data_IF_012785934752
#
_entry.id   IF_012785934752
#
_cell.length_a   1.000
_cell.length_b   1.000
_cell.length_c   1.000
_cell.angle_alpha   90.00
_cell.angle_beta   90.00
_cell.angle_gamma   90.00
#
_symmetry.space_group_name_H-M   'P 1'
#
loop_
_entity.id
_entity.type
_entity.pdbx_description
1 polymer ?
#
# COMPACT_ATOMS: atom_id res chain seq x y z
N UNK A 1 -25.92 -0.03 -25.55
CA UNK A 1 -26.31 0.96 -24.57
C UNK A 1 -27.39 0.38 -23.59
N UNK A 2 -27.57 0.14 -22.82
CA UNK A 2 -29.87 -0.26 -22.74
C UNK A 2 -30.01 1.23 -22.41
N UNK A 3 -31.52 1.73 -22.63
CA UNK A 3 -32.05 2.79 -22.99
C UNK A 3 -31.82 3.41 -21.22
N UNK A 4 -32.16 3.11 -20.29
CA UNK A 4 -31.84 3.15 -18.85
C UNK A 4 -30.56 3.49 -18.58
N UNK A 5 -29.29 3.51 -19.27
CA UNK A 5 -27.88 4.28 -18.86
C UNK A 5 -27.14 5.20 -19.27
N UNK A 6 -28.69 5.72 -20.95
CA UNK A 6 -28.72 6.39 -21.88
C UNK A 6 -28.96 7.67 -20.98
N UNK A 7 -29.93 7.84 -20.16
CA UNK A 7 -30.59 8.39 -19.75
C UNK A 7 -30.16 8.84 -18.33
N UNK A 8 -29.12 8.37 -17.52
CA UNK A 8 -28.43 8.26 -16.23
C UNK A 8 -27.26 8.81 -16.99
N UNK A 9 -26.48 8.66 -18.18
CA UNK A 9 -25.70 9.35 -18.90
C UNK A 9 -25.97 10.86 -19.39
N UNK A 10 -26.67 10.70 -19.90
CA UNK A 10 -27.05 12.48 -19.93
C UNK A 10 -27.17 13.30 -18.64
N UNK A 11 -27.55 12.84 -17.79
CA UNK A 11 -27.41 13.57 -16.43
C UNK A 11 -26.26 13.53 -15.49
N UNK A 12 -25.43 12.84 -15.70
CA UNK A 12 -23.73 12.94 -15.45
C UNK A 12 -23.26 13.51 -16.27
N UNK A 13 -23.29 13.45 -17.61
CA UNK A 13 -22.45 14.78 -18.40
C UNK A 13 -23.00 16.31 -17.93
N UNK A 14 -24.32 16.48 -17.86
CA UNK A 14 -24.81 17.58 -17.63
C UNK A 14 -24.27 17.89 -16.32
N UNK A 15 -24.07 17.12 -14.78
CA UNK A 15 -23.87 17.34 -13.52
C UNK A 15 -22.56 17.58 -14.34
N UNK A 16 -21.61 17.24 -14.81
CA UNK A 16 -19.87 17.67 -15.27
C UNK A 16 -19.62 18.74 -15.97
N UNK A 17 -20.78 19.24 -16.46
CA UNK A 17 -20.48 20.44 -17.19
C UNK A 17 -20.72 21.77 -16.04
N UNK A 18 -21.97 21.35 -15.05
CA UNK A 18 -21.87 22.12 -13.78
C UNK A 18 -21.08 22.10 -13.11
N UNK A 19 -20.20 20.88 -12.62
CA UNK A 19 -19.31 21.01 -11.96
C UNK A 19 -17.80 21.57 -12.64
N UNK A 20 -17.39 21.60 -13.73
CA UNK A 20 -17.02 22.43 -14.69
C UNK A 20 -16.80 23.93 -14.08
N UNK A 21 -18.37 24.46 -14.93
CA UNK A 21 -18.62 25.87 -14.88
C UNK A 21 -18.51 26.06 -13.04
N UNK A 22 -19.44 25.50 -12.24
CA UNK A 22 -19.03 26.13 -11.04
C UNK A 22 -18.43 25.66 -9.70
N UNK A 23 -17.86 24.67 -9.95
CA UNK A 23 -17.08 23.91 -9.05
C UNK A 23 -15.44 24.82 -9.73
N UNK A 24 -14.74 23.94 -10.55
CA UNK A 24 -13.50 24.29 -11.16
C UNK A 24 -13.27 25.59 -11.25
N UNK A 25 -14.04 26.42 -11.82
CA UNK A 25 -14.08 27.77 -12.58
C UNK A 25 -14.25 28.81 -11.22
N UNK A 26 -14.84 28.59 -10.39
CA UNK A 26 -15.48 29.53 -9.35
C UNK A 26 -15.15 28.87 -8.10
N UNK A 27 -15.87 28.26 -7.58
CA UNK A 27 -16.12 27.85 -5.78
C UNK A 27 -14.83 27.28 -5.39
N UNK A 28 -13.79 26.49 -6.14
CA UNK A 28 -12.76 26.01 -5.43
C UNK A 28 -11.85 27.29 -5.25
N UNK A 29 -11.91 28.75 -6.09
CA UNK A 29 -11.11 29.78 -6.15
C UNK A 29 -11.39 30.52 -4.81
N UNK A 30 -12.70 30.88 -5.20
CA UNK A 30 -13.75 31.40 -3.95
C UNK A 30 -13.25 30.91 -2.41
N UNK A 31 -13.36 29.52 -2.57
CA UNK A 31 -13.40 28.88 -1.46
C UNK A 31 -11.90 28.79 -0.57
N UNK A 32 -11.04 28.76 -1.35
CA UNK A 32 -9.44 28.55 -1.48
C UNK A 32 -8.73 30.61 -0.54
N UNK A 33 -9.32 31.19 -1.23
CA UNK A 33 -9.07 32.69 -0.31
C UNK A 33 -10.18 32.85 0.69
N UNK A 34 -11.44 32.92 0.44
CA UNK A 34 -12.11 33.46 1.48
C UNK A 34 -12.25 33.03 2.44
N UNK A 35 -12.08 31.52 2.67
CA UNK A 35 -11.70 30.64 4.19
C UNK A 35 -10.20 30.05 3.91
N UNK A 36 -9.26 30.81 3.59
CA UNK A 36 -7.70 30.15 3.59
C UNK A 36 -7.34 28.77 3.57
N UNK A 37 -8.35 28.03 2.79
CA UNK A 37 -7.87 27.07 2.47
C UNK A 37 -7.19 26.47 1.45
N UNK A 38 -6.27 27.57 0.92
CA UNK A 38 -5.33 27.58 0.50
C UNK A 38 -4.05 27.31 1.64
N UNK A 39 -4.20 28.12 2.12
CA UNK A 39 -2.84 28.17 3.31
C UNK A 39 -3.27 26.89 3.76
N UNK A 40 -4.44 26.46 4.13
CA UNK A 40 -4.52 24.99 5.16
C UNK A 40 -3.67 23.97 3.73
N UNK A 41 -4.17 23.63 3.16
CA UNK A 41 -3.76 22.82 1.61
C UNK A 41 -2.55 23.10 1.59
N UNK A 42 -1.91 23.99 1.47
CA UNK A 42 -0.66 24.35 1.40
C UNK A 42 0.14 24.00 2.80
N UNK A 43 -0.02 24.36 4.31
CA UNK A 43 0.04 23.82 5.24
C UNK A 43 0.28 21.81 5.27
N UNK A 44 -0.94 21.05 4.81
CA UNK A 44 -1.12 19.87 4.90
C UNK A 44 0.13 19.55 4.08
N UNK A 45 0.09 19.89 2.67
CA UNK A 45 1.25 19.33 1.57
C UNK A 45 2.12 19.41 1.89
N UNK A 46 3.30 20.69 2.78
CA UNK A 46 4.23 20.97 3.21
C UNK A 46 4.82 20.22 4.19
N UNK A 47 4.61 19.21 4.83
CA UNK A 47 4.63 18.04 5.82
C UNK A 47 4.85 17.06 5.04
N UNK A 48 5.04 17.16 3.66
CA UNK A 48 5.48 16.04 2.82
C UNK A 48 6.30 16.39 1.73
N UNK A 49 6.81 17.67 1.61
CA UNK A 49 7.65 18.35 0.89
C UNK A 49 8.60 17.33 0.09
N UNK A 50 9.60 16.73 0.82
CA UNK A 50 10.77 15.71 0.98
C UNK A 50 9.81 14.41 0.00
N UNK A 51 8.44 14.12 0.04
CA UNK A 51 8.22 13.07 -1.07
C UNK A 51 7.99 13.67 -2.35
N UNK A 52 7.00 15.02 -2.42
CA UNK A 52 6.25 15.38 -3.66
C UNK A 52 7.35 16.49 -4.23
N UNK A 53 8.51 16.48 -3.78
CA UNK A 53 9.41 17.57 -4.39
C UNK A 53 9.63 17.40 -5.95
N UNK A 54 9.77 15.99 -6.40
CA UNK A 54 10.02 15.43 -7.68
C UNK A 54 8.57 15.34 -8.36
N UNK A 55 7.83 15.38 -7.70
CA UNK A 55 6.57 15.15 -7.97
C UNK A 55 5.97 15.85 -9.43
N UNK A 56 5.36 15.55 -10.49
CA UNK A 56 4.83 16.72 -11.56
C UNK A 56 3.86 17.83 -10.75
N UNK A 57 4.60 18.81 -11.09
CA UNK A 57 3.37 20.30 -10.52
C UNK A 57 1.82 20.40 -11.03
N UNK A 58 1.46 19.46 -11.77
CA UNK A 58 0.33 19.21 -12.39
C UNK A 58 -0.25 18.10 -11.67
N UNK A 59 -0.15 17.00 -11.18
CA UNK A 59 -0.54 16.20 -10.14
C UNK A 59 -0.80 16.87 -8.64
N UNK A 60 0.25 17.58 -8.01
CA UNK A 60 -0.05 18.14 -6.77
C UNK A 60 -1.38 19.30 -7.03
N UNK A 61 -1.14 19.72 -7.96
CA UNK A 61 -2.62 20.84 -8.28
C UNK A 61 -3.94 20.01 -8.54
N UNK A 62 -3.61 18.90 -9.11
CA UNK A 62 -4.89 18.42 -9.09
C UNK A 62 -5.24 17.71 -7.82
N UNK A 63 -4.62 16.97 -7.00
CA UNK A 63 -4.64 16.75 -5.72
C UNK A 63 -5.30 17.91 -4.49
N UNK A 64 -4.42 18.98 -4.46
CA UNK A 64 -5.10 20.28 -3.99
C UNK A 64 -5.96 20.56 -4.02
N UNK A 65 -6.83 20.70 -5.72
CA UNK A 65 -8.33 20.76 -6.15
C UNK A 65 -9.24 19.84 -5.62
N UNK A 66 -8.86 18.41 -5.88
CA UNK A 66 -9.54 17.32 -5.01
C UNK A 66 -9.55 17.69 -3.47
N UNK A 67 -8.50 17.97 -2.93
CA UNK A 67 -8.93 18.16 -1.03
C UNK A 67 -9.59 19.43 -1.03
N UNK A 68 -9.60 20.57 -2.03
CA UNK A 68 -10.42 21.94 -1.58
C UNK A 68 -11.48 21.86 -2.09
N UNK A 69 -12.33 20.74 -3.07
CA UNK A 69 -13.82 20.14 -2.97
C UNK A 69 -13.91 19.55 -2.28
N UNK A 70 -13.46 18.42 -1.80
CA UNK A 70 -14.07 17.89 -0.46
C UNK A 70 -13.89 18.55 0.75
N UNK A 71 -13.49 19.45 1.15
CA UNK A 71 -13.54 20.62 2.04
C UNK A 71 -15.03 21.32 2.13
N UNK A 72 -15.07 21.74 0.60
CA UNK A 72 -16.58 22.40 0.28
C UNK A 72 -17.92 21.32 0.34
N UNK A 73 -17.76 20.00 0.07
CA UNK A 73 -18.37 19.18 0.19
C UNK A 73 -18.94 18.28 1.00
N UNK A 74 -18.06 17.96 1.65
CA UNK A 74 -18.34 16.54 2.48
C UNK A 74 -19.26 17.41 3.29
N UNK A 75 -19.43 16.09 4.50
CA UNK A 75 -20.53 16.48 5.63
C UNK A 75 -19.88 17.58 6.85
N UNK A 76 -20.75 18.52 7.28
CA UNK A 76 -20.92 19.63 7.88
C UNK A 76 -19.28 21.03 7.17
N UNK A 77 -19.24 20.04 5.57
CA UNK A 77 -18.45 21.11 5.14
C UNK A 77 -19.09 22.32 4.59
N UNK A 78 -18.07 23.31 3.96
CA UNK A 78 -18.12 24.94 3.62
C UNK A 78 -19.80 25.11 3.10
N UNK A 79 -20.04 24.31 2.06
CA UNK A 79 -21.01 24.33 1.17
C UNK A 79 -22.41 25.32 2.35
N UNK A 80 -22.46 24.66 3.40
CA UNK A 80 -23.80 24.85 4.42
C UNK A 80 -23.29 26.33 4.54
N UNK A 81 -22.18 27.18 4.21
CA UNK A 81 -21.64 28.67 4.66
C UNK A 81 -22.30 28.87 3.58
N UNK A 82 -21.45 28.76 2.27
CA UNK A 82 -21.90 29.60 1.27
C UNK A 82 -22.85 29.64 0.12
N UNK A 83 -23.58 28.37 0.19
CA UNK A 83 -24.62 28.23 -0.35
C UNK A 83 -25.88 29.41 0.00
N UNK A 84 -26.02 30.12 1.14
CA UNK A 84 -26.34 31.40 1.46
C UNK A 84 -26.36 32.64 1.49
N UNK A 85 -24.62 32.38 1.05
CA UNK A 85 -24.03 33.72 0.76
C UNK A 85 -24.50 34.52 -0.50
N UNK A 86 -24.56 35.66 -0.36
CA UNK A 86 -24.46 37.29 -1.47
C UNK A 86 -23.69 36.64 -2.78
N UNK A 87 -22.39 36.27 -2.40
CA UNK A 87 -21.72 36.22 -3.77
C UNK A 87 -22.33 35.19 -4.67
N UNK A 88 -23.38 33.85 -4.35
CA UNK A 88 -23.82 33.10 -5.27
C UNK A 88 -25.57 33.86 -5.81
N UNK A 89 -25.77 34.68 -5.10
CA UNK A 89 -27.19 35.87 -5.68
C UNK A 89 -27.21 35.73 -7.42
N UNK A 90 -26.03 35.56 -8.14
CA UNK A 90 -26.35 35.39 -9.44
C UNK A 90 -26.48 34.29 -10.00
N UNK A 91 -26.19 33.14 -9.35
CA UNK A 91 -26.41 32.02 -9.95
C UNK A 91 -28.08 31.99 -10.38
N UNK A 92 -27.91 31.06 -11.22
CA UNK A 92 -29.46 30.58 -11.87
C UNK A 92 -30.15 29.21 -10.84
N UNK A 93 -31.75 29.16 -10.92
CA UNK A 93 -31.94 27.70 -10.67
C UNK A 93 -31.68 26.81 -10.90
N UNK A 94 -30.63 26.35 -11.88
CA UNK A 94 -30.39 25.29 -11.71
C UNK A 94 -28.83 25.25 -11.43
N UNK A 95 -28.44 25.77 -11.17
CA UNK A 95 -27.12 25.93 -10.50
C UNK A 95 -27.20 26.27 -8.91
N UNK A 96 -28.14 26.59 -8.39
CA UNK A 96 -28.82 26.75 -7.03
C UNK A 96 -28.91 25.37 -6.93
N UNK A 97 -29.90 24.50 -7.91
CA UNK A 97 -30.21 23.30 -7.32
C UNK A 97 -29.36 22.06 -7.28
N UNK A 98 -28.29 22.00 -8.14
CA UNK A 98 -27.07 21.46 -8.29
C UNK A 98 -25.96 21.90 -6.67
N UNK A 99 -26.02 23.19 -6.45
CA UNK A 99 -25.30 23.31 -5.20
C UNK A 99 -26.12 22.75 -3.78
N UNK A 100 -27.23 22.89 -4.06
CA UNK A 100 -28.14 22.16 -2.79
C UNK A 100 -28.15 21.03 -2.83
N UNK A 101 -28.02 19.70 -4.22
CA UNK A 101 -27.96 18.88 -4.28
C UNK A 101 -26.68 18.00 -3.86
N UNK A 102 -25.50 18.87 -4.17
CA UNK A 102 -24.17 18.08 -3.03
C UNK A 102 -24.28 18.91 -1.92
N UNK A 103 -24.81 19.35 -1.28
CA UNK A 103 -25.01 20.27 -0.12
C UNK A 103 -25.78 18.56 0.98
N UNK A 104 -26.79 18.42 0.25
CA UNK A 104 -27.47 17.21 0.38
C UNK A 104 -26.75 16.00 0.74
N UNK A 105 -26.10 15.64 -0.10
CA UNK A 105 -25.46 14.54 -0.65
C UNK A 105 -23.51 14.33 -0.43
N UNK A 106 -22.91 14.97 0.46
CA UNK A 106 -21.78 14.99 0.73
C UNK A 106 -20.73 13.77 -0.09
N UNK A 107 -20.03 14.77 -0.36
CA UNK A 107 -18.60 14.46 -0.76
C UNK A 107 -17.89 13.06 0.08
N UNK A 108 -17.24 12.23 -0.23
CA UNK A 108 -16.35 11.19 0.82
C UNK A 108 -15.59 10.52 -0.73
N UNK A 109 -14.34 10.34 0.43
CA UNK A 109 -13.20 9.17 -0.48
C UNK A 109 -13.62 7.97 -0.57
N UNK A 110 -13.70 6.89 -1.23
CA UNK A 110 -14.24 5.71 -1.11
C UNK A 110 -12.81 5.05 -1.92
N UNK A 111 -12.47 3.98 -0.94
CA UNK A 111 -11.24 2.78 -1.66
C UNK A 111 -12.40 2.16 -2.01
N UNK A 112 -12.27 1.46 -3.22
CA UNK A 112 -13.60 0.39 -4.12
C UNK A 112 -12.86 -0.32 -4.64
N UNK A 113 -13.96 -1.57 -5.43
CA UNK A 113 -13.67 -2.75 -6.38
C UNK A 113 -14.11 -2.26 -7.22
N UNK A 114 -13.78 -3.13 -8.41
CA UNK A 114 -15.17 -2.93 -9.64
C UNK A 114 -15.52 -4.60 -9.69
N UNK A 115 -17.18 -4.21 -8.90
CA UNK A 115 -17.93 -5.99 -8.87
C UNK A 115 -18.26 -6.07 -10.69
N UNK A 116 -18.95 -5.12 -11.38
CA UNK A 116 -19.39 -5.24 -12.67
C UNK A 116 -19.56 -4.16 -12.94
N UNK A 117 -19.03 -4.73 -14.61
CA UNK A 117 -19.26 -3.79 -15.99
C UNK A 117 -20.38 -3.66 -16.55
N UNK A 118 -21.55 -2.97 -16.09
CA UNK A 118 -23.06 -2.98 -16.60
C UNK A 118 -23.41 -2.32 -17.96
N UNK A 119 -22.34 -1.38 -17.84
CA UNK A 119 -22.24 -0.56 -19.84
C UNK A 119 -20.67 0.24 -19.59
N UNK A 120 -20.81 0.83 -20.76
CA UNK A 120 -19.40 1.39 -20.87
C UNK A 120 -19.55 2.47 -20.25
N UNK A 121 -18.40 2.95 -19.41
CA UNK A 121 -17.89 3.80 -18.25
C UNK A 121 -18.74 4.01 -17.65
N UNK A 122 -19.67 2.70 -16.55
CA UNK A 122 -20.89 2.20 -15.76
C UNK A 122 -20.03 1.34 -15.18
N UNK A 123 -19.76 1.41 -14.07
CA UNK A 123 -18.93 0.55 -12.64
C UNK A 123 -19.93 -0.03 -11.99
N UNK A 124 -20.09 -1.03 -11.50
CA UNK A 124 -20.67 -1.19 -10.11
C UNK A 124 -19.52 -1.75 -9.03
N UNK A 125 -19.21 -0.84 -8.51
CA UNK A 125 -18.29 -0.86 -7.34
C UNK A 125 -19.07 -0.92 -5.76
N UNK A 126 -18.29 -0.99 -5.10
CA UNK A 126 -18.06 -1.94 -3.78
C UNK A 126 -17.27 -1.26 -2.96
N UNK A 127 -17.73 -0.56 -1.92
CA UNK A 127 -16.37 0.19 -1.27
C UNK A 127 -15.77 -0.92 -0.08
N UNK A 128 -14.90 -1.12 -0.15
CA UNK A 128 -14.26 -2.40 1.08
C UNK A 128 -13.95 -2.11 2.55
N UNK A 129 -13.93 -0.68 2.76
CA UNK A 129 -14.44 -0.57 4.09
C UNK A 129 -15.78 -0.23 4.68
N UNK A 130 -16.49 0.40 3.50
CA UNK A 130 -18.04 0.61 4.31
C UNK A 130 -19.06 -0.45 3.71
N UNK A 131 -18.53 -1.46 2.99
CA UNK A 131 -19.61 -2.67 2.23
C UNK A 131 -20.52 -1.88 1.14
N UNK A 132 -20.71 -0.48 1.12
CA UNK A 132 -21.44 0.29 0.19
C UNK A 132 -20.95 -0.10 -0.90
N UNK A 133 -22.12 -0.71 -2.04
CA UNK A 133 -22.44 -1.08 -3.25
C UNK A 133 -22.95 0.30 -4.06
N UNK A 134 -22.36 0.74 -4.98
CA UNK A 134 -23.10 1.57 -5.68
C UNK A 134 -22.51 1.85 -7.68
N UNK A 135 -23.66 2.34 -8.07
CA UNK A 135 -23.27 2.48 -9.83
C UNK A 135 -22.48 3.79 -9.87
N UNK A 136 -21.32 3.46 -10.35
CA UNK A 136 -20.59 4.45 -10.53
C UNK A 136 -20.33 5.22 -12.48
N UNK A 137 -20.95 6.25 -12.39
CA UNK A 137 -19.90 6.94 -13.85
C UNK A 137 -18.98 7.24 -13.80
N UNK A 138 -17.48 6.91 -14.21
CA UNK A 138 -16.22 7.61 -14.87
C UNK A 138 -15.60 7.08 -15.87
N UNK A 139 -15.39 7.97 -16.67
CA UNK A 139 -14.76 7.89 -18.21
C UNK A 139 -12.75 7.62 -17.83
N UNK A 140 -13.05 8.40 -16.60
CA UNK A 140 -11.36 8.69 -16.05
C UNK A 140 -11.32 6.99 -15.53
N UNK A 141 -12.23 6.17 -14.99
CA UNK A 141 -12.05 4.76 -14.60
C UNK A 141 -11.83 4.28 -16.33
N UNK A 142 -12.49 3.82 -16.62
CA UNK A 142 -12.56 3.12 -18.37
C UNK A 142 -11.09 3.81 -18.36
N UNK A 143 -10.47 4.69 -18.40
CA UNK A 143 -8.88 5.10 -18.84
C UNK A 143 -8.45 4.39 -18.29
N UNK A 144 -7.84 4.23 -16.84
CA UNK A 144 -7.06 3.77 -16.23
C UNK A 144 -6.84 2.36 -16.05
N UNK A 145 -7.95 1.61 -16.60
CA UNK A 145 -7.96 -0.21 -16.79
C UNK A 145 -7.69 -0.26 -18.08
N UNK A 146 -7.21 0.21 -19.15
CA UNK A 146 -6.71 0.15 -20.18
C UNK A 146 -5.11 -1.18 -20.03
N UNK A 147 -4.46 -0.81 -19.62
CA UNK A 147 -3.34 -0.98 -19.12
C UNK A 147 -3.38 -2.56 -18.76
N UNK A 148 -4.08 -2.13 -17.48
CA UNK A 148 -3.67 -3.46 -16.48
C UNK A 148 -4.90 -3.33 -15.44
N UNK A 149 -5.29 -4.67 -14.94
CA UNK A 149 -6.31 -4.36 -13.93
C UNK A 149 -6.19 -3.99 -12.72
N UNK A 150 -6.95 -3.12 -11.75
CA UNK A 150 -6.48 -2.35 -10.95
C UNK A 150 -6.87 -3.25 -10.04
N UNK A 151 -5.87 -3.23 -8.79
CA UNK A 151 -6.09 -3.76 -7.44
C UNK A 151 -7.74 -3.15 -6.42
N UNK A 152 -7.39 -1.92 -6.59
CA UNK A 152 -8.06 -0.75 -5.50
C UNK A 152 -8.30 0.47 -6.50
N UNK A 153 -9.29 1.31 -6.13
CA UNK A 153 -9.18 2.31 -6.60
C UNK A 153 -9.63 3.40 -5.07
N UNK A 154 -8.79 4.37 -5.05
CA UNK A 154 -9.14 5.84 -4.40
C UNK A 154 -9.45 6.62 -5.13
N UNK A 155 -11.00 7.01 -4.64
CA UNK A 155 -11.48 7.90 -5.61
C UNK A 155 -12.35 9.16 -4.54
N UNK A 156 -12.27 10.75 -4.73
CA UNK A 156 -13.37 11.34 -4.58
C UNK A 156 -14.79 11.21 -4.97
N UNK A 157 -15.79 11.00 -4.54
CA UNK A 157 -16.96 10.30 -5.16
C UNK A 157 -18.08 11.26 -4.62
N UNK A 158 -18.97 11.75 -5.63
CA UNK A 158 -20.04 12.31 -5.37
C UNK A 158 -21.36 11.80 -6.07
N UNK A 159 -22.46 11.81 -5.33
CA UNK A 159 -23.54 11.65 -5.94
C UNK A 159 -25.01 12.72 -6.76
N UNK A 160 -24.62 12.55 -8.19
CA UNK A 160 -25.57 13.58 -8.70
C UNK A 160 -26.82 13.39 -9.45
N UNK A 161 -27.81 12.28 -8.14
CA UNK A 161 -28.73 11.65 -7.72
C UNK A 161 -29.28 10.73 -8.76
N UNK A 162 -28.67 10.50 -9.36
CA UNK A 162 -28.60 9.46 -10.30
C UNK A 162 -27.69 8.13 -10.32
N UNK A 163 -26.63 8.33 -10.71
CA UNK A 163 -25.17 8.03 -10.28
C UNK A 163 -24.27 8.49 -9.13
N UNK A 164 -22.94 7.52 -8.97
CA UNK A 164 -21.95 8.21 -8.58
C UNK A 164 -21.03 8.38 -9.51
N UNK A 165 -20.18 9.71 -9.09
CA UNK A 165 -19.21 10.56 -10.16
C UNK A 165 -17.99 10.57 -9.82
N UNK A 166 -16.77 10.13 -10.22
CA UNK A 166 -15.46 10.87 -9.38
C UNK A 166 -15.10 12.31 -9.36
N UNK A 167 -14.09 12.65 -8.92
CA UNK A 167 -13.75 14.18 -9.19
C UNK A 167 -12.37 13.67 -8.78
N UNK A 168 -11.55 14.96 -9.29
CA UNK A 168 -10.46 15.32 -9.34
C UNK A 168 -9.16 14.39 -9.94
N UNK A 169 -8.20 13.63 -8.88
CA UNK A 169 -7.21 12.35 -9.36
C UNK A 169 -8.22 10.94 -9.53
N UNK A 170 -7.91 10.43 -10.57
CA UNK A 170 -8.38 9.01 -10.26
C UNK A 170 -7.20 8.40 -11.30
N UNK A 171 -7.16 7.30 -10.06
CA UNK A 171 -5.88 6.43 -10.48
C UNK A 171 -5.70 4.86 -9.74
N UNK A 172 -5.90 4.38 -10.34
CA UNK A 172 -5.83 2.78 -9.69
C UNK A 172 -4.93 2.42 -9.39
N UNK A 173 -4.75 1.97 -8.03
CA UNK A 173 -3.55 1.09 -7.55
C UNK A 173 -3.22 -0.25 -8.03
N UNK A 174 -2.55 -0.38 -8.45
CA UNK A 174 -1.59 -1.88 -9.28
C UNK A 174 -0.79 -2.94 -7.86
N UNK A 175 -0.96 -2.54 -6.83
CA UNK A 175 0.20 -3.00 -5.91
C UNK A 175 -0.14 -2.78 -4.23
N UNK A 176 -1.08 -1.98 -4.32
CA UNK A 176 -1.71 -1.71 -3.19
C UNK A 176 -3.18 -2.66 -2.87
N UNK A 177 -2.92 -3.18 -1.09
CA UNK A 177 -4.84 -3.73 -1.27
C UNK A 177 -5.24 -3.07 -0.35
N UNK A 178 -6.91 -3.68 0.47
CA UNK A 178 -7.40 -3.54 1.42
C UNK A 178 -6.36 -2.85 2.40
N UNK A 179 -6.23 -4.10 3.06
CA UNK A 179 -4.77 -4.51 4.19
C UNK A 179 -3.90 -3.19 4.28
N UNK A 180 -3.25 -3.23 3.13
CA UNK A 180 -2.06 -2.33 2.96
C UNK A 180 -2.85 -0.64 3.78
N UNK A 181 -4.12 -0.61 3.25
CA UNK A 181 -4.68 0.92 4.06
C UNK A 181 -4.34 0.97 5.34
N UNK A 182 -5.17 -0.12 5.97
CA UNK A 182 -4.87 -0.47 7.45
C UNK A 182 -3.93 -0.42 8.20
N UNK A 183 -2.81 -1.27 7.97
CA UNK A 183 -1.48 -0.81 7.66
C UNK A 183 -0.87 0.69 7.62
N UNK A 184 -1.27 1.32 6.62
CA UNK A 184 -0.62 2.96 6.50
C UNK A 184 -1.18 3.50 7.20
N UNK A 185 -2.44 3.67 7.71
CA UNK A 185 -3.00 4.32 8.69
C UNK A 185 -3.21 4.34 9.99
N UNK A 186 -2.36 2.88 10.38
CA UNK A 186 -1.67 2.29 12.00
C UNK A 186 -0.47 3.11 11.66
N UNK A 187 0.43 2.70 10.87
CA UNK A 187 1.81 4.07 10.85
C UNK A 187 1.60 5.50 11.11
N UNK A 188 0.49 6.26 10.51
CA UNK A 188 0.14 7.41 10.12
C UNK A 188 0.14 7.95 11.72
N UNK A 189 -0.72 6.99 12.67
CA UNK A 189 -1.49 7.23 14.10
C UNK A 189 -1.16 5.86 14.66
N UNK A 190 0.29 6.03 15.28
CA UNK A 190 0.83 5.01 15.75
C UNK A 190 -0.20 4.42 17.29
N UNK A 191 -0.19 5.75 17.96
CA UNK A 191 -1.30 5.75 19.05
C UNK A 191 -2.43 5.28 19.32
N UNK A 192 -3.31 5.00 18.22
CA UNK A 192 -4.42 4.85 18.05
C UNK A 192 -4.47 3.49 17.43
N UNK A 193 -5.01 2.56 17.59
CA UNK A 193 -5.82 1.26 17.22
C UNK A 193 -7.01 1.34 16.38
N UNK A 194 -7.12 1.24 15.26
CA UNK A 194 -8.44 1.56 14.07
C UNK A 194 -8.80 -0.06 14.61
N UNK A 195 -9.81 0.10 15.68
CA UNK A 195 -11.05 -1.48 15.87
C UNK A 195 -11.56 -1.42 14.76
N UNK A 196 -12.26 -0.28 13.87
CA UNK A 196 -13.26 -1.08 12.80
C UNK A 196 -13.25 -0.09 11.63
N UNK A 197 -13.72 -0.06 10.60
CA UNK A 197 -14.04 0.83 9.19
C UNK A 197 -14.32 2.08 9.51
N UNK A 198 -15.18 1.98 10.16
CA UNK A 198 -15.76 3.41 10.46
C UNK A 198 -14.88 4.17 10.82
N UNK A 199 -14.14 3.97 11.86
CA UNK A 199 -13.07 4.92 12.42
C UNK A 199 -11.71 5.25 11.25
N UNK A 200 -11.43 4.14 10.29
CA UNK A 200 -10.59 4.21 9.18
C UNK A 200 -11.09 5.21 8.04
N UNK A 201 -12.37 5.19 7.93
CA UNK A 201 -13.20 6.78 7.09
C UNK A 201 -13.24 7.51 7.41
N UNK A 202 -13.69 7.72 9.04
CA UNK A 202 -13.14 9.27 9.51
C UNK A 202 -11.99 9.69 9.43
N UNK A 203 -11.21 8.86 9.80
CA UNK A 203 -9.32 9.31 9.34
C UNK A 203 -9.45 9.57 8.12
N UNK A 204 -9.60 9.32 7.20
CA UNK A 204 -9.87 9.35 5.49
C UNK A 204 -10.58 10.89 5.35
N UNK A 205 -11.26 11.08 5.90
CA UNK A 205 -12.24 12.04 5.96
C UNK A 205 -11.63 13.54 6.29
N UNK A 206 -11.01 12.99 7.52
CA UNK A 206 -10.50 14.09 8.44
C UNK A 206 -8.87 14.84 7.87
N UNK A 207 -8.06 13.49 7.39
CA UNK A 207 -6.97 13.65 7.00
C UNK A 207 -6.78 13.01 5.85
N UNK A 208 -7.01 13.56 4.01
CA UNK A 208 -6.91 12.68 3.34
C UNK A 208 -5.39 12.65 2.69
N UNK A 209 -4.84 13.62 2.97
CA UNK A 209 -3.15 14.06 2.20
C UNK A 209 -2.45 13.38 2.36
N UNK A 210 -2.00 12.43 3.41
CA UNK A 210 -1.58 11.30 3.13
C UNK A 210 -1.97 10.06 2.23
N UNK A 211 -2.89 9.84 2.42
CA UNK A 211 -3.91 8.61 1.29
C UNK A 211 -3.52 9.25 0.04
N UNK A 212 -4.19 10.50 -0.31
CA UNK A 212 -3.90 11.15 -1.39
C UNK A 212 -2.42 10.90 -2.24
N UNK A 213 -1.31 11.01 -1.11
CA UNK A 213 0.08 11.20 -1.92
C UNK A 213 0.36 9.44 -2.07
N UNK A 214 -0.27 8.60 -1.86
CA UNK A 214 0.18 7.11 -2.43
C UNK A 214 -0.35 6.99 -3.91
N UNK A 215 -1.00 7.91 -4.62
CA UNK A 215 -1.41 8.53 -6.15
C UNK A 215 0.05 8.25 -6.68
N UNK A 216 1.02 8.92 -6.28
CA UNK A 216 2.68 9.46 -6.79
C UNK A 216 2.96 7.23 -6.77
N UNK A 217 2.34 6.76 -6.25
CA UNK A 217 3.20 5.19 -6.23
C UNK A 217 2.49 4.78 -6.60
N UNK A 218 1.27 5.02 -7.16
CA UNK A 218 -0.10 3.41 -7.48
C UNK A 218 0.21 2.66 -8.56
N UNK A 219 1.35 2.96 -9.49
CA UNK A 219 1.83 2.18 -10.63
C UNK A 219 2.86 0.93 -9.82
N UNK A 220 2.87 0.98 -8.67
CA UNK A 220 3.89 -0.20 -8.52
C UNK A 220 3.21 -1.48 -8.10
N UNK A 221 3.94 -2.36 -8.92
CA UNK A 221 3.52 -4.06 -9.31
C UNK A 221 3.50 -4.29 -7.79
N UNK A 222 2.52 -5.59 -7.76
CA UNK A 222 2.83 -6.35 -7.06
C UNK A 222 3.64 -7.42 -6.92
N UNK A 223 4.51 -7.71 -6.51
CA UNK A 223 5.96 -8.39 -6.11
C UNK A 223 5.23 -10.46 -5.74
N UNK A 224 5.46 -11.11 -6.83
CA UNK A 224 5.11 -12.31 -6.75
C UNK A 224 6.45 -13.21 -7.11
N UNK A 225 7.04 -14.16 -6.06
CA UNK A 225 7.46 -15.15 -6.29
C UNK A 225 6.65 -16.58 -6.88
N UNK A 226 7.28 -16.91 -8.24
CA UNK A 226 5.85 -18.23 -8.48
C UNK A 226 4.42 -18.17 -8.69
N UNK A 227 3.93 -18.46 -7.23
CA UNK A 227 2.49 -18.12 -6.78
C UNK A 227 2.29 -17.92 -5.90
N UNK A 228 3.14 -17.19 -5.06
CA UNK A 228 3.37 -16.95 -3.80
C UNK A 228 3.62 -14.97 -4.03
N UNK A 229 2.42 -14.44 -3.65
CA UNK A 229 2.83 -12.76 -3.23
C UNK A 229 3.71 -12.56 -2.08
N UNK A 230 4.50 -11.81 -2.55
CA UNK A 230 5.49 -11.20 -1.21
C UNK A 230 5.36 -10.27 -0.70
N UNK A 231 4.90 -10.66 1.04
CA UNK A 231 3.71 -10.02 1.87
C UNK A 231 4.70 -9.96 3.35
N UNK A 232 5.04 -8.52 3.89
CA UNK A 232 5.37 -9.20 4.93
C UNK A 232 3.76 -9.48 6.41
N UNK A 233 3.82 -10.58 6.75
CA UNK A 233 2.80 -10.97 7.54
C UNK A 233 3.35 -11.08 8.89
N UNK A 234 2.66 -10.37 10.08
CA UNK A 234 3.07 -10.51 11.60
C UNK A 234 1.93 -10.83 12.27
N UNK A 235 2.01 -11.34 13.10
CA UNK A 235 1.34 -11.05 14.66
C UNK A 235 1.59 -11.37 16.36
N UNK A 236 1.29 -11.08 16.91
CA UNK A 236 1.35 -10.68 18.29
C UNK A 236 0.46 -11.96 19.41
N UNK A 237 0.98 -12.75 20.04
CA UNK A 237 0.17 -13.28 20.50
C UNK A 237 0.64 -13.28 22.34
N UNK A 238 0.18 -13.23 23.34
CA UNK A 238 0.95 -13.22 24.69
C UNK A 238 0.94 -15.14 25.06
N UNK A 239 1.55 -15.60 25.21
CA UNK A 239 2.02 -17.11 25.68
C UNK A 239 3.12 -17.07 26.89
N UNK A 240 1.95 -17.95 28.11
CA UNK A 240 2.88 -18.27 29.03
C UNK A 240 3.08 -19.75 29.69
N UNK A 241 2.61 -20.41 28.73
CA UNK A 241 3.03 -21.66 27.92
C UNK A 241 4.09 -22.35 27.58
N UNK A 242 4.80 -21.61 27.32
CA UNK A 242 5.80 -21.93 25.89
C UNK A 242 6.63 -23.12 26.07
N UNK A 243 7.05 -24.14 25.24
CA UNK A 243 7.38 -25.39 25.39
C UNK A 243 8.31 -25.67 24.75
N UNK A 244 9.65 -25.35 24.45
CA UNK A 244 10.74 -25.25 23.20
C UNK A 244 10.71 -27.07 22.91
N UNK A 245 10.52 -27.85 24.13
CA UNK A 245 10.19 -29.55 23.69
C UNK A 245 9.31 -30.13 23.10
N UNK A 246 8.62 -29.38 23.15
CA UNK A 246 7.13 -29.47 21.72
C UNK A 246 7.27 -29.41 20.46
N UNK A 247 8.26 -28.11 20.54
CA UNK A 247 8.27 -27.46 19.25
C UNK A 247 9.26 -28.01 18.30
N UNK A 248 10.75 -28.97 19.10
CA UNK A 248 11.73 -29.81 17.97
C UNK A 248 11.57 -30.46 17.05
N UNK A 249 9.87 -31.07 17.02
CA UNK A 249 9.71 -32.15 15.58
C UNK A 249 9.66 -31.26 14.78
N UNK A 250 8.64 -30.16 14.70
CA UNK A 250 8.34 -29.25 13.26
C UNK A 250 9.42 -28.08 13.27
N UNK A 251 10.73 -27.79 14.16
CA UNK A 251 11.11 -26.60 14.16
C UNK A 251 12.50 -26.55 14.30
N UNK A 252 13.10 -25.57 13.83
CA UNK A 252 15.05 -25.90 14.35
C UNK A 252 15.09 -24.25 15.09
N UNK A 253 15.49 -24.66 16.19
CA UNK A 253 15.28 -23.52 17.42
C UNK A 253 16.80 -22.95 17.87
N UNK A 254 16.80 -21.73 18.07
CA UNK A 254 17.69 -21.18 18.15
C UNK A 254 17.34 -20.12 19.35
N UNK A 255 18.68 -19.67 20.26
CA UNK A 255 18.38 -19.15 21.94
C UNK A 255 19.35 -17.90 21.96
N UNK A 256 18.86 -16.83 21.99
CA UNK A 256 19.88 -15.70 22.02
C UNK A 256 19.11 -14.21 23.19
N UNK A 257 19.82 -14.04 24.19
CA UNK A 257 18.92 -12.77 24.83
C UNK A 257 17.84 -12.79 25.57
N UNK A 258 17.57 -13.89 25.79
CA UNK A 258 16.04 -14.55 26.49
C UNK A 258 14.66 -14.54 25.32
N UNK A 259 15.63 -14.48 23.98
CA UNK A 259 14.55 -14.71 22.89
C UNK A 259 14.99 -16.37 22.08
N UNK A 260 13.27 -16.91 22.10
CA UNK A 260 13.56 -18.19 21.13
C UNK A 260 13.59 -18.17 19.44
N UNK A 261 14.44 -17.88 18.77
CA UNK A 261 14.26 -18.31 17.75
C UNK A 261 13.72 -19.76 16.91
N UNK A 262 12.16 -19.53 16.04
CA UNK A 262 11.84 -20.94 16.08
C UNK A 262 11.74 -21.20 14.17
N UNK A 263 12.25 -21.59 13.55
CA UNK A 263 12.68 -21.60 12.29
C UNK A 263 12.01 -22.60 11.66
N UNK A 264 10.70 -22.38 11.41
CA UNK A 264 9.76 -23.64 10.80
C UNK A 264 10.66 -24.78 9.62
N UNK A 265 10.74 -25.99 9.54
CA UNK A 265 11.78 -26.84 8.90
C UNK A 265 10.81 -26.61 7.51
N UNK A 266 12.05 -26.48 6.63
CA UNK A 266 11.74 -26.45 4.92
C UNK A 266 10.87 -25.04 4.37
N UNK A 267 10.35 -24.14 5.65
CA UNK A 267 9.93 -23.20 4.82
C UNK A 267 10.27 -21.77 5.65
N UNK A 268 11.45 -21.55 6.18
CA UNK A 268 12.15 -21.01 6.91
C UNK A 268 13.48 -19.93 6.40
N UNK A 269 13.16 -20.65 5.02
CA UNK A 269 14.22 -19.92 3.79
C UNK A 269 13.43 -18.91 2.78
N UNK A 270 13.43 -18.56 1.92
CA UNK A 270 13.45 -17.66 0.45
C UNK A 270 11.85 -18.98 -0.54
N UNK A 271 10.50 -18.84 -0.35
CA UNK A 271 10.45 -17.31 -0.61
C UNK A 271 9.60 -16.87 1.04
N UNK A 272 9.27 -17.85 2.06
CA UNK A 272 8.66 -17.84 2.77
C UNK A 272 8.80 -17.55 4.05
N UNK A 273 9.92 -17.61 4.63
CA UNK A 273 10.58 -17.03 5.80
C UNK A 273 9.83 -17.25 6.70
N UNK A 274 9.22 -18.48 7.44
CA UNK A 274 8.05 -18.80 8.15
C UNK A 274 8.66 -19.16 9.80
N UNK A 275 9.07 -18.04 10.56
CA UNK A 275 9.60 -17.31 12.07
C UNK A 275 9.10 -17.47 12.97
N UNK A 276 9.03 -18.02 14.32
CA UNK A 276 8.07 -17.29 15.16
C UNK A 276 9.32 -16.99 16.46
N UNK A 277 8.53 -16.24 16.95
CA UNK A 277 9.99 -15.65 18.49
C UNK A 277 9.51 -15.87 19.35
N UNK A 278 10.08 -16.55 20.50
CA UNK A 278 9.12 -16.67 21.87
C UNK A 278 10.10 -15.44 22.86
N UNK A 279 9.56 -14.81 23.24
CA UNK A 279 10.67 -13.54 24.27
C UNK A 279 9.60 -13.45 25.78
N UNK A 280 10.63 -14.66 26.19
CA UNK A 280 11.01 -15.02 27.69
C UNK A 280 10.18 -13.78 28.97
N UNK A 281 11.05 -12.89 28.71
CA UNK A 281 10.39 -11.07 29.47
C UNK A 281 9.18 -10.85 29.08
N UNK A 282 9.01 -10.93 27.76
CA UNK A 282 7.36 -10.16 27.56
C UNK A 282 7.00 -11.51 27.89
N UNK A 283 6.71 -12.85 27.90
CA UNK A 283 5.97 -13.57 27.34
C UNK A 283 5.15 -13.56 26.66
N UNK A 284 5.40 -13.45 25.28
CA UNK A 284 5.34 -12.73 23.78
C UNK A 284 5.84 -13.79 22.50
N UNK A 285 4.53 -14.63 21.87
CA UNK A 285 5.25 -15.17 21.03
C UNK A 285 4.48 -14.35 19.40
N UNK A 286 5.78 -14.16 18.67
CA UNK A 286 5.77 -13.22 17.44
C UNK A 286 5.73 -13.79 16.44
N UNK A 287 5.02 -13.81 15.77
CA UNK A 287 5.05 -14.65 14.39
C UNK A 287 5.26 -13.56 13.45
N UNK A 288 6.18 -14.56 12.19
CA UNK A 288 6.67 -13.47 10.99
C UNK A 288 6.71 -14.62 9.94
N UNK A 289 5.97 -14.22 8.29
CA UNK A 289 6.24 -14.66 7.26
C UNK A 289 6.41 -14.44 6.35
N UNK A 290 7.21 -13.89 5.04
CA UNK A 290 6.70 -13.40 3.95
C UNK A 290 6.15 -13.47 2.81
N UNK A 291 5.04 -14.75 2.90
CA UNK A 291 3.95 -14.88 2.11
C UNK A 291 2.82 -15.33 3.02
N UNK A 292 1.42 -15.43 2.34
CA UNK A 292 0.68 -15.93 2.95
C UNK A 292 0.43 -16.99 3.01
N UNK A 293 1.10 -17.98 2.58
CA UNK A 293 1.07 -19.19 2.49
C UNK A 293 2.27 -19.73 3.87
N UNK A 294 3.42 -19.35 3.84
CA UNK A 294 4.28 -19.38 5.13
C UNK A 294 3.71 -18.86 6.39
N UNK A 295 2.86 -18.07 5.97
CA UNK A 295 2.29 -17.77 7.71
C UNK A 295 1.00 -18.82 7.75
N UNK A 296 0.36 -19.06 6.81
CA UNK A 296 -0.48 -20.05 7.25
C UNK A 296 0.33 -21.54 7.71
N UNK A 297 1.02 -21.99 6.96
CA UNK A 297 1.98 -22.88 7.25
C UNK A 297 2.42 -22.94 8.51
N UNK A 298 2.86 -21.79 9.00
CA UNK A 298 3.50 -21.44 10.47
C UNK A 298 2.73 -21.69 11.71
N UNK A 299 0.96 -20.94 11.48
CA UNK A 299 0.12 -20.76 12.23
C UNK A 299 -0.32 -22.62 12.59
N UNK A 300 -0.34 -23.68 11.51
CA UNK A 300 -0.87 -24.75 11.39
C UNK A 300 0.38 -25.65 12.01
N UNK A 301 1.23 -25.61 11.98
CA UNK A 301 2.70 -26.58 12.70
C UNK A 301 2.56 -25.97 14.10
N UNK A 302 2.20 -24.81 14.52
CA UNK A 302 2.13 -24.21 16.29
C UNK A 302 1.08 -24.58 16.65
N UNK A 303 -0.06 -25.06 15.74
CA UNK A 303 -1.33 -25.40 16.52
C UNK A 303 -1.60 -27.03 16.54
N UNK A 304 -0.27 -27.91 15.56
CA UNK A 304 -0.55 -29.09 16.07
C UNK A 304 0.56 -29.61 17.14
N UNK A 305 1.11 -28.18 17.56
CA UNK A 305 2.43 -28.45 18.58
C UNK A 305 1.09 -27.59 19.76
N UNK A 306 0.17 -27.74 19.83
CA UNK A 306 -0.96 -27.80 20.85
C UNK A 306 -1.60 -26.14 21.16
N UNK A 307 -0.86 -25.25 20.32
CA UNK A 307 -1.82 -23.63 20.06
C UNK A 307 -2.77 -23.73 20.04
N UNK A 308 -3.65 -22.83 19.39
CA UNK A 308 -5.11 -22.48 18.91
C UNK A 308 -4.40 -21.02 18.53
N UNK A 309 -3.94 -20.80 17.48
CA UNK A 309 -3.53 -19.39 16.93
C UNK A 309 -4.57 -19.54 15.53
N UNK A 310 -4.70 -18.08 15.20
CA UNK A 310 -5.40 -17.46 14.12
C UNK A 310 -4.89 -17.78 12.72
N UNK A 311 -5.53 -17.65 11.67
CA UNK A 311 -4.77 -17.40 10.47
C UNK A 311 -4.45 -15.96 9.78
N UNK A 312 -5.40 -15.16 10.39
CA UNK A 312 -5.54 -13.95 10.66
C UNK A 312 -3.95 -13.44 10.95
N UNK A 313 -3.20 -12.36 10.21
CA UNK A 313 -2.12 -12.20 10.95
C UNK A 313 -2.54 -10.55 11.45
N UNK A 314 -2.01 -10.01 12.11
CA UNK A 314 -2.18 -8.97 13.06
C UNK A 314 -1.80 -7.39 11.81
N UNK A 315 -0.98 -7.72 10.83
CA UNK A 315 -0.87 -6.99 9.83
C UNK A 315 -0.11 -8.18 8.74
N UNK A 316 -0.73 -7.70 7.43
CA UNK A 316 -0.18 -8.26 5.99
C UNK A 316 -0.09 -7.07 5.34
N UNK A 317 1.12 -7.04 4.73
CA UNK A 317 1.62 -6.03 4.33
C UNK A 317 2.04 -6.33 2.86
N UNK A 318 1.85 -5.69 1.47
CA UNK A 318 2.85 -5.40 0.22
C UNK A 318 4.41 -4.93 0.80
N UNK A 319 5.41 -5.26 0.40
CA UNK A 319 6.73 -4.81 0.50
C UNK A 319 6.71 -3.08 -0.53
N UNK A 320 5.83 -2.74 -1.61
CA UNK A 320 5.66 -1.23 -2.51
C UNK A 320 4.69 -0.95 -1.27
N UNK A 321 3.76 -1.21 -0.37
CA UNK A 321 3.23 -0.34 0.77
C UNK A 321 4.29 0.03 1.72
N UNK A 322 5.01 -0.61 2.21
CA UNK A 322 5.90 -1.05 3.20
C UNK A 322 6.94 0.07 2.71
N UNK A 323 7.91 -0.32 1.67
CA UNK A 323 8.85 0.78 0.95
C UNK A 323 7.82 2.33 1.06
N UNK A 324 7.11 2.42 0.26
CA UNK A 324 6.18 3.92 0.33
C UNK A 324 5.85 4.74 1.86
N UNK A 325 5.39 3.45 2.47
CA UNK A 325 5.05 4.24 4.16
C UNK A 325 6.61 4.67 4.55
N UNK A 326 7.27 4.53 4.44
CA UNK A 326 8.97 4.42 5.01
C UNK A 326 9.45 5.90 4.03
N UNK A 327 8.99 5.94 2.77
CA UNK A 327 9.42 7.32 1.93
C UNK A 327 8.19 8.13 2.48
N UNK A 328 6.99 8.18 2.46
CA UNK A 328 6.13 9.38 2.76
C UNK A 328 6.53 9.44 4.25
N UNK A 329 6.22 8.29 5.32
CA UNK A 329 6.84 9.00 7.10
C UNK A 329 7.81 9.59 7.27
N UNK A 330 9.22 9.13 6.63
CA UNK A 330 10.41 9.24 6.85
C UNK A 330 11.11 8.47 8.01
N UNK A 331 10.59 6.94 8.25
CA UNK A 331 10.46 6.65 9.82
C UNK A 331 11.19 5.26 8.93
N UNK A 332 12.15 4.43 9.18
CA UNK A 332 12.48 3.44 9.59
C UNK A 332 11.06 2.61 10.28
N UNK A 333 10.67 1.57 9.80
CA UNK A 333 9.20 0.77 9.55
C UNK A 333 10.07 -0.79 10.03
N UNK A 334 10.44 -0.76 11.51
CA UNK A 334 10.49 -2.88 11.55
C UNK A 334 9.18 -3.11 12.63
N UNK A 335 8.87 -4.35 11.23
CA UNK A 335 7.76 -4.79 11.33
C UNK A 335 8.36 -6.52 12.40
N UNK A 336 9.54 -6.82 12.31
CA UNK A 336 9.97 -7.91 13.00
C UNK A 336 11.10 -7.31 14.00
N UNK A 337 11.30 -7.07 15.22
CA UNK A 337 11.61 -6.44 16.45
C UNK A 337 12.84 -7.30 16.41
N UNK A 338 12.47 -9.12 16.70
CA UNK A 338 13.59 -9.41 16.84
C UNK A 338 14.29 -10.07 16.24
N UNK A 339 14.51 -10.02 14.35
CA UNK A 339 15.69 -10.51 13.60
C UNK A 339 17.02 -10.15 13.97
N UNK A 340 17.22 -8.67 14.39
CA UNK A 340 18.56 -8.76 14.56
C UNK A 340 19.18 -9.17 15.63
N UNK A 341 18.40 -9.52 16.59
CA UNK A 341 19.14 -10.39 18.17
C UNK A 341 19.93 -11.85 17.57
N UNK A 342 19.65 -11.92 16.44
CA UNK A 342 20.29 -12.96 15.74
C UNK A 342 21.28 -12.91 15.16
N UNK A 343 21.20 -11.33 14.06
CA UNK A 343 22.31 -11.24 13.09
C UNK A 343 23.33 -10.89 13.72
N UNK A 344 23.99 -10.89 14.97
CA UNK A 344 24.75 -10.40 15.78
C UNK A 344 25.76 -11.89 15.76
N UNK A 345 24.98 -12.92 15.87
CA UNK A 345 25.59 -14.44 16.11
C UNK A 345 26.60 -14.45 15.13
N UNK A 346 26.26 -14.09 13.69
CA UNK A 346 26.71 -14.23 12.61
C UNK A 346 27.81 -13.60 11.93
N UNK A 347 28.43 -13.02 12.58
CA UNK A 347 29.47 -12.18 12.37
C UNK A 347 31.08 -12.63 11.88
N UNK A 348 30.73 -14.44 11.55
CA UNK A 348 32.36 -15.34 11.51
C UNK A 348 31.93 -14.98 9.69
N UNK A 349 30.79 -14.68 9.19
CA UNK A 349 30.23 -15.49 7.73
C UNK A 349 29.87 -13.68 6.80
N UNK A 350 30.02 -12.67 7.03
CA UNK A 350 29.75 -11.60 6.71
C UNK A 350 31.05 -11.06 5.80
N UNK A 351 32.18 -11.47 6.08
CA UNK A 351 33.38 -11.42 5.10
C UNK A 351 33.56 -11.93 4.03
N UNK A 352 33.14 -13.34 4.29
CA UNK A 352 33.04 -14.68 3.52
C UNK A 352 32.15 -14.10 1.80
N UNK A 353 30.84 -13.60 2.39
CA UNK A 353 29.47 -13.01 1.25
C UNK A 353 30.01 -11.81 0.79
N UNK A 354 30.95 -11.17 1.16
CA UNK A 354 31.50 -10.05 0.73
C UNK A 354 32.35 -10.30 -0.61
N UNK A 355 33.50 -10.57 -0.13
CA UNK A 355 34.52 -11.61 -0.91
C UNK A 355 33.78 -12.42 -1.93
N UNK A 356 32.98 -13.34 -2.13
CA UNK A 356 32.27 -13.65 -3.18
C UNK A 356 31.66 -13.01 -4.14
N UNK A 357 31.41 -11.75 -3.53
CA UNK A 357 30.48 -10.78 -4.31
C UNK A 357 31.31 -10.18 -5.03
N UNK A 358 32.35 -9.40 -4.39
CA UNK A 358 33.40 -8.70 -5.09
C UNK A 358 34.25 -9.56 -6.03
N UNK A 359 34.51 -11.13 -6.11
CA UNK A 359 34.97 -11.80 -7.05
C UNK A 359 33.76 -12.24 -7.80
N UNK A 360 32.95 -11.98 -7.65
CA UNK A 360 31.89 -12.19 -8.59
C UNK A 360 32.21 -11.20 -10.04
N UNK A 361 31.94 -10.01 -9.25
CA UNK A 361 32.32 -8.42 -9.91
C UNK A 361 33.79 -8.40 -10.82
N UNK A 362 35.02 -9.50 -10.74
CA UNK A 362 35.99 -9.61 -10.60
C UNK A 362 35.76 -10.39 -11.73
N UNK A 363 35.21 -11.41 -12.18
CA UNK A 363 35.16 -12.19 -13.41
C UNK A 363 34.15 -11.65 -14.68
N UNK A 364 33.70 -11.06 -14.41
CA UNK A 364 32.60 -10.31 -15.83
C UNK A 364 33.54 -10.09 -16.43
N UNK A 365 34.70 -9.04 -16.37
CA UNK A 365 35.54 -8.64 -17.29
C UNK A 365 36.35 -9.70 -18.34
N UNK A 366 36.79 -11.16 -18.03
CA UNK A 366 37.24 -12.53 -18.20
C UNK A 366 36.16 -13.10 -19.18
N UNK A 367 34.87 -12.93 -18.76
CA UNK A 367 33.74 -13.44 -19.59
C UNK A 367 33.70 -12.66 -21.10
N UNK A 368 33.17 -11.36 -20.49
CA UNK A 368 33.02 -10.86 -21.88
C UNK A 368 34.46 -10.69 -23.02
N UNK A 369 35.55 -11.16 -22.02
CA UNK A 369 36.54 -10.89 -23.37
C UNK A 369 36.71 -12.79 -23.70
N UNK A 370 35.88 -13.45 -23.50
CA UNK A 370 35.96 -15.05 -24.08
C UNK A 370 36.90 -15.71 -23.12
N UNK A 371 37.36 -15.33 -22.25
CA UNK A 371 38.43 -15.89 -21.31
C UNK A 371 37.74 -16.47 -20.23
N UNK A 372 37.92 -17.70 -19.69
CA UNK A 372 37.56 -18.40 -18.54
C UNK A 372 38.61 -17.73 -17.40
N UNK A 373 37.50 -17.19 -16.09
CA UNK A 373 38.50 -17.52 -15.43
C UNK A 373 38.90 -18.17 -14.34
N UNK A 374 40.10 -18.33 -13.98
CA UNK A 374 41.44 -18.66 -13.38
C UNK A 374 40.81 -19.10 -12.10
N UNK A 375 39.91 -19.76 -11.65
CA UNK A 375 39.25 -20.51 -9.83
C UNK A 375 39.99 -20.49 -8.81
N UNK A 376 41.41 -20.73 -8.91
CA UNK A 376 42.52 -20.62 -7.78
C UNK A 376 42.60 -19.44 -7.68
N UNK A 377 43.65 -18.79 -9.04
CA UNK A 377 43.68 -17.47 -8.70
C UNK A 377 42.86 -16.32 -8.01
N UNK A 378 41.52 -16.67 -8.08
CA UNK A 378 40.26 -15.87 -7.63
C UNK A 378 40.09 -16.58 -6.34
N UNK A 379 39.71 -17.56 -5.95
CA UNK A 379 40.08 -17.90 -4.50
C UNK A 379 40.91 -17.45 -3.73
N UNK A 380 41.89 -17.58 -4.23
CA UNK A 380 43.09 -16.94 -3.56
C UNK A 380 43.14 -15.21 -3.25
N UNK A 381 42.79 -14.73 -4.15
CA UNK A 381 42.53 -13.47 -4.23
C UNK A 381 41.46 -12.52 -3.59
N UNK A 382 40.40 -13.36 -3.11
CA UNK A 382 39.06 -13.12 -2.97
C UNK A 382 39.07 -14.03 -1.49
N UNK A 383 39.94 -14.70 -1.43
CA UNK A 383 39.77 -15.42 0.31
C UNK A 383 38.53 -16.18 0.23
N UNK A 384 37.73 -16.90 -0.85
CA UNK A 384 36.89 -17.67 -1.21
C UNK A 384 37.93 -19.15 -1.61
N UNK A 385 37.04 -20.17 -1.18
CA UNK A 385 36.95 -21.71 -0.86
C UNK A 385 37.57 -22.21 -2.82
N UNK A 386 38.35 -22.88 -3.14
CA UNK A 386 38.77 -23.07 -4.41
C UNK A 386 37.20 -24.12 -5.17
N UNK A 387 36.51 -24.73 -3.96
CA UNK A 387 35.34 -25.28 -4.79
C UNK A 387 34.10 -24.68 -4.94
N UNK A 388 33.89 -23.50 -4.35
CA UNK A 388 32.73 -22.29 -4.34
C UNK A 388 33.31 -21.92 -5.91
N UNK A 389 34.34 -21.19 -5.62
CA UNK A 389 34.70 -20.20 -6.75
C UNK A 389 35.21 -21.35 -8.21
N UNK A 390 35.32 -22.54 -8.17
CA UNK A 390 35.01 -23.30 -9.46
C UNK A 390 33.44 -23.78 -10.03
N UNK A 391 32.56 -23.68 -8.61
CA UNK A 391 31.32 -23.81 -9.46
C UNK A 391 30.59 -22.70 -9.49
N UNK A 392 31.02 -21.62 -9.00
CA UNK A 392 29.93 -19.62 -9.60
C UNK A 392 30.95 -19.87 -10.41
N UNK A 393 32.24 -20.00 -11.27
CA UNK A 393 32.97 -19.56 -12.51
C UNK A 393 32.17 -21.00 -13.62
N UNK A 394 32.15 -22.35 -13.09
CA UNK A 394 31.48 -22.83 -14.05
C UNK A 394 29.81 -22.93 -14.24
N UNK A 395 29.10 -22.41 -13.21
CA UNK A 395 27.80 -22.20 -13.36
C UNK A 395 27.41 -20.87 -14.72
N UNK A 396 28.50 -19.93 -14.44
CA UNK A 396 28.68 -18.20 -15.33
C UNK A 396 29.23 -18.66 -16.46
N UNK A 397 30.47 -19.36 -16.97
CA UNK A 397 30.97 -20.09 -18.26
C UNK A 397 29.41 -20.62 -18.65
N UNK A 398 28.87 -21.71 -17.89
CA UNK A 398 28.00 -22.66 -19.12
C UNK A 398 26.78 -21.68 -19.38
N UNK A 399 26.44 -20.53 -18.97
CA UNK A 399 25.55 -19.79 -19.27
C UNK A 399 26.24 -18.30 -20.05
N UNK A 400 26.86 -18.15 -20.17
CA UNK A 400 27.60 -16.21 -20.99
C UNK A 400 29.11 -16.91 -21.60
N UNK A 401 29.81 -18.00 -21.44
CA UNK A 401 31.28 -18.32 -21.91
C UNK A 401 30.95 -18.36 -23.25
N UNK A 402 30.96 -17.67 -24.27
CA UNK A 402 31.05 -18.16 -25.74
C UNK A 402 31.97 -19.21 -26.36
#
# INVERSE_FOLDING_TARGET
MPAKFQDIKQSCLRNQELTRRLIDEFLLYYAADRFNIDREVHKQFARYRHFIKDAPERWINMMKAQYIAHRIFKEDGLINRIINHRTLSHLEEEEVAFLRQNQRNPWRFSFSLIIDTPAKDFFEMEDVFTGDRFLLYSPGTSKGRQNREPLLWFNLINFNGKCWETYGVINPFHGFEPEDMLFYASQLHPHTWIEDFDEFTQLVETDPVPFMLLFLKSDLPLIVNDTDQFVQNTAEFLDDTFNSSALKPSFTIEYAHDVYRLSLKDWSSFPHFSIAYYDEKEQLLFLSATSDRGYNTLVDALNDCGYELPHNPDFRVNMGMLATVQEILRKDIRLNPYEAIFDDVAEDESGRMDNVNNMLSAIIPDINAGKKPDAEKLAQQYDVDVETARKIINEIWKKYGR
#
